data_IF_931247346855
#
_entry.id   IF_931247346855
#
_cell.length_a   1.000
_cell.length_b   1.000
_cell.length_c   1.000
_cell.angle_alpha   90.00
_cell.angle_beta   90.00
_cell.angle_gamma   90.00
#
_symmetry.space_group_name_H-M   'P 1'
#
loop_
_entity.id
_entity.type
_entity.pdbx_description
1 polymer ?
#
# COMPACT_ATOMS: atom_id res chain seq x y z
N UNK A 1 13.30 19.52 -6.02
CA UNK A 1 12.74 19.09 -5.33
C UNK A 1 12.29 19.43 -4.27
N UNK A 2 13.40 18.82 -3.37
CA UNK A 2 13.38 19.01 -1.55
C UNK A 2 13.37 20.49 -1.06
N UNK A 3 14.06 21.48 -2.20
CA UNK A 3 13.89 22.82 -2.01
C UNK A 3 12.99 23.56 -2.10
N UNK A 4 11.92 23.07 -3.00
CA UNK A 4 11.02 23.92 -3.33
C UNK A 4 9.75 22.87 -2.22
N UNK A 5 9.66 21.49 -1.70
CA UNK A 5 8.88 21.40 -1.07
C UNK A 5 9.06 21.51 0.40
N UNK A 6 10.34 21.66 0.70
CA UNK A 6 10.65 21.37 2.39
C UNK A 6 11.60 22.72 2.94
N UNK A 7 11.78 23.31 1.70
CA UNK A 7 12.97 24.79 2.28
C UNK A 7 14.13 24.41 2.84
N UNK A 8 14.76 22.92 2.50
CA UNK A 8 16.24 22.76 2.86
C UNK A 8 16.25 21.78 1.81
N UNK A 9 17.70 21.32 1.42
CA UNK A 9 17.95 20.07 0.81
C UNK A 9 18.40 18.93 1.89
N UNK A 10 18.02 17.90 1.86
CA UNK A 10 17.92 17.01 3.25
C UNK A 10 18.13 15.49 2.21
N UNK A 11 18.24 15.44 1.05
CA UNK A 11 18.60 14.35 0.17
C UNK A 11 19.57 13.17 1.00
N UNK A 12 20.80 14.09 0.90
CA UNK A 12 22.13 13.30 1.71
C UNK A 12 21.77 12.42 3.11
N UNK A 13 20.97 13.47 3.57
CA UNK A 13 20.72 12.88 5.15
C UNK A 13 19.19 11.63 4.84
N UNK A 14 18.86 12.00 3.92
CA UNK A 14 17.76 10.73 3.38
C UNK A 14 18.38 9.23 3.31
N UNK A 15 19.56 9.13 2.38
CA UNK A 15 20.26 8.59 2.06
C UNK A 15 20.97 7.90 3.19
N UNK A 16 21.47 8.39 4.15
CA UNK A 16 22.30 7.77 5.28
C UNK A 16 21.26 7.20 6.08
N UNK A 17 19.51 7.25 6.33
CA UNK A 17 18.40 6.56 7.23
C UNK A 17 18.46 5.62 6.42
N UNK A 18 18.53 5.24 4.53
CA UNK A 18 18.57 4.22 4.20
C UNK A 18 19.41 3.62 4.54
N UNK A 19 20.56 3.83 4.44
CA UNK A 19 22.10 2.65 5.14
C UNK A 19 21.73 2.33 6.60
N UNK A 20 21.47 3.02 7.38
CA UNK A 20 21.15 3.00 8.93
C UNK A 20 19.89 2.18 9.23
N UNK A 21 19.00 1.59 8.55
CA UNK A 21 17.54 1.02 8.51
C UNK A 21 18.34 -0.58 7.42
N UNK A 22 18.97 -0.12 7.01
CA UNK A 22 19.46 -1.77 5.70
C UNK A 22 20.49 -2.35 7.17
N UNK A 23 21.23 -1.95 8.04
CA UNK A 23 22.45 -1.90 9.00
C UNK A 23 21.56 -2.53 10.13
N UNK A 24 20.13 -2.22 10.25
CA UNK A 24 19.22 -2.49 11.66
C UNK A 24 18.38 -3.45 11.02
N UNK A 25 18.14 -3.89 9.85
CA UNK A 25 17.16 -4.91 9.06
C UNK A 25 15.77 -4.15 9.53
N UNK A 26 15.42 -3.13 8.99
CA UNK A 26 14.40 -2.07 9.50
C UNK A 26 14.04 -1.84 7.85
N UNK A 27 12.43 -1.94 7.76
CA UNK A 27 11.46 -1.68 6.43
C UNK A 27 11.52 -0.51 6.18
N UNK A 28 11.36 0.40 4.99
CA UNK A 28 10.88 1.63 4.77
C UNK A 28 9.61 1.60 3.97
N UNK A 29 9.30 2.26 4.37
CA UNK A 29 8.06 3.18 3.35
C UNK A 29 8.71 4.45 2.71
N UNK A 30 8.20 4.54 1.48
CA UNK A 30 8.27 5.91 1.09
C UNK A 30 7.10 6.58 1.12
N UNK A 31 7.21 7.88 1.61
CA UNK A 31 5.64 9.01 1.92
C UNK A 31 6.35 9.93 0.74
N UNK A 32 6.32 9.99 -0.55
CA UNK A 32 6.22 11.47 -1.01
C UNK A 32 5.06 12.06 -1.91
N UNK A 33 5.53 13.57 -1.88
CA UNK A 33 3.92 14.21 -1.83
C UNK A 33 4.26 14.62 -2.87
N UNK A 34 2.99 14.45 -4.05
CA UNK A 34 3.30 14.68 -5.47
C UNK A 34 2.17 15.84 -5.53
N UNK A 35 2.77 16.75 -6.72
CA UNK A 35 2.04 17.71 -6.98
C UNK A 35 2.76 18.33 -8.23
N UNK A 36 1.41 17.93 -9.69
CA UNK A 36 1.92 18.20 -10.47
C UNK A 36 2.65 19.61 -11.40
N UNK A 37 3.21 19.67 -11.91
CA UNK A 37 4.11 20.90 -12.62
C UNK A 37 5.21 21.05 -11.25
N UNK A 38 5.07 20.05 -10.66
CA UNK A 38 6.64 20.32 -9.55
C UNK A 38 7.38 19.10 -9.21
N UNK A 39 6.76 18.02 -9.24
CA UNK A 39 7.45 16.41 -9.19
C UNK A 39 6.48 15.74 -9.66
N UNK A 40 5.60 15.52 -10.47
CA UNK A 40 4.67 14.49 -11.03
C UNK A 40 5.81 13.40 -11.76
N UNK A 41 7.27 14.49 -12.50
CA UNK A 41 8.02 13.45 -13.37
C UNK A 41 9.14 12.56 -12.29
N UNK A 42 9.26 12.50 -11.27
CA UNK A 42 9.63 12.14 -10.50
C UNK A 42 8.71 10.79 -9.91
N UNK A 43 8.15 10.22 -9.93
CA UNK A 43 6.63 9.45 -9.83
C UNK A 43 7.51 7.80 -10.28
N UNK A 44 7.79 8.19 -11.63
CA UNK A 44 8.92 6.95 -12.31
C UNK A 44 10.17 6.52 -11.62
N UNK A 45 10.73 8.00 -11.37
CA UNK A 45 11.98 7.55 -10.68
C UNK A 45 12.27 7.07 -9.52
N UNK A 46 10.81 7.50 -8.31
CA UNK A 46 10.85 6.97 -6.89
C UNK A 46 10.95 5.60 -7.03
N UNK A 47 9.59 5.28 -8.02
CA UNK A 47 9.34 3.88 -8.13
C UNK A 47 10.85 3.06 -8.49
N UNK A 48 11.36 3.01 -9.19
CA UNK A 48 12.94 2.72 -10.01
C UNK A 48 14.26 2.36 -8.76
N UNK A 49 13.94 3.79 -8.33
CA UNK A 49 14.57 4.34 -7.15
C UNK A 49 14.50 3.01 -5.59
N UNK A 50 12.89 2.56 -5.72
CA UNK A 50 12.52 1.54 -4.40
C UNK A 50 12.82 0.36 -5.13
N UNK A 51 12.97 -0.13 -6.42
CA UNK A 51 13.24 -1.28 -6.88
C UNK A 51 14.96 -1.78 -6.79
N UNK A 52 15.63 0.13 -7.05
CA UNK A 52 17.24 -0.93 -6.80
C UNK A 52 17.28 -1.07 -5.24
N UNK A 53 16.64 -0.60 -4.35
CA UNK A 53 16.83 -0.51 -3.19
C UNK A 53 15.90 -1.50 -1.95
N UNK A 54 15.21 -2.39 -2.73
CA UNK A 54 14.23 -3.22 -2.46
C UNK A 54 14.47 -4.27 -1.31
N UNK A 55 15.82 -4.23 -1.06
CA UNK A 55 16.09 -4.70 0.21
C UNK A 55 16.10 -3.98 1.01
N UNK A 56 15.61 -3.18 1.32
CA UNK A 56 15.53 -1.92 2.74
C UNK A 56 13.92 -1.57 2.41
N UNK A 57 13.63 -1.13 1.54
CA UNK A 57 12.56 -0.23 1.04
C UNK A 57 11.22 -1.42 0.20
N UNK A 58 10.21 -1.15 1.18
CA UNK A 58 9.22 -2.38 0.74
C UNK A 58 7.78 -1.93 0.44
N UNK A 59 7.64 -0.57 0.25
CA UNK A 59 6.72 0.41 -0.16
C UNK A 59 6.66 1.53 -0.27
N UNK A 60 5.93 2.13 -1.16
CA UNK A 60 5.71 3.80 -1.57
C UNK A 60 4.43 3.52 -1.37
N UNK A 61 3.81 4.84 -0.56
CA UNK A 61 2.63 5.41 -0.34
C UNK A 61 2.73 6.78 -1.06
N UNK A 62 2.49 7.02 -2.17
CA UNK A 62 2.16 8.25 -3.08
C UNK A 62 1.13 8.86 -2.46
N UNK A 63 1.36 10.30 -2.24
CA UNK A 63 0.40 11.49 -1.57
C UNK A 63 0.31 12.37 -2.40
N UNK A 64 -0.60 12.23 -3.66
CA UNK A 64 -1.32 13.89 -4.01
C UNK A 64 -1.45 14.39 -3.56
N UNK A 65 -1.24 15.66 -3.81
CA UNK A 65 -1.86 16.99 -2.67
C UNK A 65 -3.38 16.68 -3.05
N UNK A 66 -3.77 17.49 -1.54
CA UNK A 66 -4.83 17.46 -1.62
C UNK A 66 -4.85 19.88 -0.94
N UNK A 67 -5.92 20.38 -1.70
CA UNK A 67 -5.88 22.12 -1.78
C UNK A 67 -6.67 22.09 -0.19
N UNK A 68 -6.18 22.52 0.71
CA UNK A 68 -6.44 23.83 1.83
C UNK A 68 -6.38 25.25 1.63
N UNK A 69 -7.70 25.96 2.05
CA UNK A 69 -7.51 27.11 2.37
C UNK A 69 -8.11 28.06 0.65
N UNK A 70 -7.72 29.27 -0.07
CA UNK A 70 -7.57 30.40 -0.52
C UNK A 70 -7.04 29.41 -1.60
N UNK A 71 -7.33 28.95 -2.88
CA UNK A 71 -6.27 28.77 -4.40
C UNK A 71 -7.52 29.13 -5.32
N UNK A 72 -7.11 30.02 -6.35
CA UNK A 72 -7.27 29.65 -7.34
C UNK A 72 -7.78 28.61 -8.30
N UNK A 73 -8.58 28.90 -8.93
CA UNK A 73 -9.19 27.58 -9.57
C UNK A 73 -8.63 27.37 -10.89
N UNK A 74 -7.91 28.19 -11.57
CA UNK A 74 -6.89 27.95 -12.44
C UNK A 74 -5.97 27.28 -12.06
N UNK A 75 -4.61 27.42 -11.14
CA UNK A 75 -4.16 26.88 -10.07
C UNK A 75 -3.96 25.53 -9.76
N UNK A 76 -5.13 25.45 -9.31
CA UNK A 76 -5.85 24.53 -8.69
C UNK A 76 -6.00 23.01 -9.40
N UNK A 77 -6.48 23.57 -10.59
CA UNK A 77 -7.05 22.52 -11.67
C UNK A 77 -4.89 21.78 -12.21
N UNK A 78 -4.56 22.99 -12.74
CA UNK A 78 -3.04 22.85 -13.06
C UNK A 78 -2.21 21.57 -12.21
N UNK A 79 -2.52 22.07 -10.78
CA UNK A 79 -1.59 21.36 -10.17
C UNK A 79 -2.12 20.17 -9.51
N UNK A 80 -3.37 19.68 -10.08
CA UNK A 80 -4.35 18.79 -8.97
C UNK A 80 -3.38 17.73 -10.19
N UNK A 81 -3.11 16.66 -9.04
CA UNK A 81 -3.05 15.47 -9.60
C UNK A 81 -3.92 13.66 -8.76
N UNK A 82 -3.84 13.10 -9.96
CA UNK A 82 -5.38 12.38 -9.21
C UNK A 82 -4.69 10.91 -9.24
N UNK A 83 -5.37 9.68 -8.60
CA UNK A 83 -4.76 8.32 -8.98
C UNK A 83 -4.68 7.72 -10.01
N UNK A 84 -5.49 8.56 -11.05
CA UNK A 84 -5.36 7.87 -12.31
C UNK A 84 -3.98 8.39 -12.92
N UNK A 85 -3.61 9.71 -12.73
CA UNK A 85 -2.14 9.76 -13.00
C UNK A 85 -1.19 9.51 -12.30
N UNK A 86 -1.83 8.83 -11.44
CA UNK A 86 -0.36 8.00 -10.45
C UNK A 86 -0.49 6.53 -11.15
N UNK A 87 -1.51 5.91 -11.43
CA UNK A 87 -1.41 4.67 -12.00
C UNK A 87 -0.80 4.57 -13.39
N UNK A 88 -1.43 5.51 -14.32
CA UNK A 88 -0.26 5.78 -15.47
C UNK A 88 1.15 5.64 -15.58
N UNK A 89 1.60 6.58 -14.21
CA UNK A 89 3.07 7.02 -14.38
C UNK A 89 4.13 5.97 -13.59
N UNK A 90 3.37 4.86 -12.53
CA UNK A 90 3.80 3.80 -12.14
C UNK A 90 3.44 2.95 -13.41
N UNK A 91 2.74 2.75 -14.08
CA UNK A 91 2.67 1.78 -15.26
C UNK A 91 3.59 2.12 -16.08
N UNK A 92 4.34 3.22 -16.45
CA UNK A 92 4.99 3.51 -17.61
C UNK A 92 6.01 3.49 -16.91
N UNK A 93 6.93 3.34 -15.94
CA UNK A 93 7.66 3.25 -15.12
C UNK A 93 8.41 1.71 -15.12
N UNK A 94 7.05 0.64 -15.00
CA UNK A 94 7.26 -0.64 -14.15
C UNK A 94 6.80 -1.77 -15.44
N UNK A 95 6.33 -1.32 -16.37
CA UNK A 95 5.64 -2.18 -17.51
C UNK A 95 3.77 -2.88 -17.22
N UNK A 96 3.29 -2.27 -15.77
CA UNK A 96 2.25 -2.95 -15.37
C UNK A 96 1.10 -2.00 -16.74
N UNK A 97 -0.21 -3.15 -16.49
CA UNK A 97 -1.35 -2.55 -17.44
C UNK A 97 -1.57 -2.05 -16.12
N UNK A 98 -2.99 -0.57 -16.74
CA UNK A 98 -3.48 0.14 -15.75
C UNK A 98 -4.58 -0.34 -15.09
N UNK A 99 -5.50 -1.11 -16.37
CA UNK A 99 -6.69 -1.92 -16.23
C UNK A 99 -6.71 -2.87 -15.62
N UNK A 100 -5.60 -3.78 -15.88
CA UNK A 100 -4.91 -5.28 -15.27
C UNK A 100 -4.75 -5.16 -13.65
N UNK A 101 -3.94 -4.19 -13.70
CA UNK A 101 -3.13 -4.25 -12.32
C UNK A 101 -3.16 -3.56 -11.48
N UNK A 102 -4.30 -2.62 -11.14
CA UNK A 102 -3.93 -1.46 -10.69
C UNK A 102 -5.62 -1.73 -10.05
N UNK A 103 -5.74 -1.74 -8.13
CA UNK A 103 -6.98 -2.20 -7.79
C UNK A 103 -7.06 -1.20 -6.10
N UNK A 104 -8.11 -1.09 -5.89
CA UNK A 104 -8.40 -0.55 -4.61
C UNK A 104 -8.14 -1.04 -3.89
N UNK A 105 -7.15 -0.38 -2.65
CA UNK A 105 -6.57 -0.87 -2.14
C UNK A 105 -7.44 -1.58 -0.93
N UNK A 106 -8.76 -1.29 -0.50
CA UNK A 106 -9.73 -2.15 -0.12
C UNK A 106 -10.02 -3.84 -0.52
N UNK A 107 -9.47 -3.95 -1.98
CA UNK A 107 -9.65 -5.56 -1.81
C UNK A 107 -8.51 -6.31 -1.67
N UNK A 108 -7.67 -5.86 -0.66
CA UNK A 108 -6.95 -6.71 0.30
C UNK A 108 -7.03 -7.38 1.60
N UNK A 109 -9.10 -6.76 1.95
CA UNK A 109 -9.61 -7.60 2.89
C UNK A 109 -10.15 -8.94 3.39
N UNK A 110 -9.99 -10.07 2.11
CA UNK A 110 -9.90 -11.26 2.09
C UNK A 110 -8.91 -11.83 2.75
N UNK A 111 -7.48 -11.43 1.99
CA UNK A 111 -6.51 -11.84 2.24
C UNK A 111 -6.47 -11.94 4.76
N UNK A 112 -6.46 -10.71 5.23
CA UNK A 112 -6.84 -9.91 6.17
C UNK A 112 -7.87 -11.00 6.91
N UNK A 113 -9.17 -11.36 6.39
CA UNK A 113 -9.64 -12.54 7.17
C UNK A 113 -9.68 -13.79 6.94
N UNK A 114 -8.58 -14.13 5.74
CA UNK A 114 -8.63 -15.96 5.41
C UNK A 114 -7.34 -15.58 6.39
N UNK A 115 -6.07 -14.78 6.71
CA UNK A 115 -4.74 -15.10 8.10
C UNK A 115 -5.32 -14.98 9.14
N UNK A 116 -6.56 -14.78 10.00
CA UNK A 116 -6.83 -13.95 10.54
C UNK A 116 -8.09 -15.16 10.88
N UNK A 117 -8.62 -16.32 10.10
CA UNK A 117 -8.63 -17.94 9.99
C UNK A 117 -7.78 -18.78 10.56
N UNK A 118 -6.86 -18.82 9.22
CA UNK A 118 -6.15 -19.68 9.78
C UNK A 118 -4.82 -19.62 10.75
N UNK A 119 -4.41 -18.36 11.59
CA UNK A 119 -3.81 -18.49 12.24
C UNK A 119 -4.36 -18.24 14.13
N UNK A 120 -5.38 -18.46 13.57
CA UNK A 120 -6.48 -18.13 15.09
C UNK A 120 -6.00 -16.49 15.59
N UNK A 121 -5.67 -15.65 15.11
CA UNK A 121 -4.92 -13.82 15.98
C UNK A 121 -5.96 -13.54 15.59
N UNK A 122 -6.47 -12.44 15.79
CA UNK A 122 -6.93 -11.11 15.05
C UNK A 122 -5.88 -10.42 14.35
N UNK A 123 -6.75 -9.79 12.65
CA UNK A 123 -5.55 -9.08 11.95
C UNK A 123 -6.50 -8.09 12.10
N UNK A 124 -5.27 -6.78 11.63
CA UNK A 124 -5.94 -5.73 11.34
C UNK A 124 -6.62 -5.72 9.51
N UNK A 125 -7.34 -5.25 9.30
CA UNK A 125 -8.94 -5.49 8.32
C UNK A 125 -9.04 -4.03 7.69
N UNK A 126 -7.72 -3.12 7.15
CA UNK A 126 -7.89 -2.16 6.58
C UNK A 126 -8.65 -2.01 5.13
N UNK A 127 -10.31 -0.96 5.33
CA UNK A 127 -11.29 -0.92 4.26
C UNK A 127 -11.73 0.73 4.10
N UNK A 128 -10.90 1.19 3.38
CA UNK A 128 -11.27 2.08 3.05
C UNK A 128 -12.55 2.20 2.04
N UNK A 129 -12.66 3.44 1.86
CA UNK A 129 -13.50 3.46 0.45
C UNK A 129 -12.84 3.42 -0.52
N UNK A 130 -13.25 2.79 -1.82
CA UNK A 130 -12.41 2.24 -3.44
C UNK A 130 -11.57 3.77 -3.76
N UNK A 131 -12.29 4.57 -3.68
CA UNK A 131 -11.87 5.90 -4.09
C UNK A 131 -10.67 6.76 -3.42
N UNK A 132 -10.47 6.06 -2.20
CA UNK A 132 -9.57 7.01 -1.33
C UNK A 132 -8.06 6.50 -1.34
N UNK A 133 -7.94 4.71 -2.19
CA UNK A 133 -6.21 4.33 -2.16
C UNK A 133 -6.88 3.51 -3.64
N UNK A 134 -5.48 3.60 -4.15
CA UNK A 134 -5.25 2.82 -5.59
C UNK A 134 -3.90 2.75 -5.50
N UNK A 135 -3.44 1.17 -6.24
CA UNK A 135 -2.24 0.79 -6.24
C UNK A 135 -2.18 -0.42 -7.32
N UNK A 136 -0.91 -1.17 -6.89
CA UNK A 136 -0.67 -2.58 -7.05
C UNK A 136 0.33 -3.07 -5.85
N UNK A 137 0.70 -4.27 -6.19
CA UNK A 137 1.89 -4.63 -5.36
C UNK A 137 2.56 -5.39 -6.93
N UNK A 138 4.06 -5.26 -6.21
CA UNK A 138 4.93 -6.00 -7.59
C UNK A 138 5.82 -7.05 -6.64
N UNK A 139 6.44 -7.86 -7.30
CA UNK A 139 7.28 -8.95 -7.27
C UNK A 139 8.29 -8.26 -7.80
N UNK A 140 9.47 -8.17 -7.17
CA UNK A 140 10.90 -7.88 -7.88
C UNK A 140 11.71 -8.97 -7.79
N UNK A 141 12.56 -9.64 -9.19
CA UNK A 141 13.73 -10.34 -8.90
C UNK A 141 14.84 -9.78 -8.53
N UNK A 142 15.71 -10.63 -8.42
CA UNK A 142 17.13 -10.38 -8.02
C UNK A 142 17.94 -9.62 -8.76
N UNK A 143 17.87 -9.96 -9.87
CA UNK A 143 18.09 -9.25 -11.49
C UNK A 143 17.37 -7.53 -11.42
N UNK A 144 16.89 -7.02 -10.15
CA UNK A 144 15.70 -5.85 -10.41
C UNK A 144 14.88 -6.01 -11.46
N UNK A 145 13.91 -7.14 -12.26
CA UNK A 145 13.27 -7.14 -13.39
C UNK A 145 11.85 -7.70 -12.13
N UNK A 146 10.70 -6.58 -12.31
CA UNK A 146 9.70 -6.31 -11.79
C UNK A 146 8.14 -7.06 -12.12
N UNK A 147 7.16 -7.85 -11.89
CA UNK A 147 6.28 -8.02 -11.93
C UNK A 147 4.79 -7.64 -11.32
N UNK A 148 4.20 -6.97 -11.63
CA UNK A 148 3.18 -6.77 -11.12
C UNK A 148 1.99 -8.33 -10.11
N UNK A 149 1.78 -7.82 -9.50
CA UNK A 149 1.25 -9.15 -8.73
C UNK A 149 -0.16 -9.40 -9.45
N UNK A 150 -1.01 -8.79 -10.49
CA UNK A 150 -2.32 -9.18 -10.70
C UNK A 150 -1.86 -9.80 -11.96
N UNK A 151 -0.85 -9.91 -12.87
CA UNK A 151 -0.25 -10.57 -14.07
C UNK A 151 0.36 -12.35 -13.52
N UNK A 152 0.67 -12.19 -12.27
CA UNK A 152 1.70 -13.12 -11.89
C UNK A 152 0.40 -14.17 -11.66
N UNK A 153 -0.98 -13.93 -10.99
CA UNK A 153 -1.93 -14.55 -9.73
C UNK A 153 -2.95 -13.81 -10.47
N UNK A 154 -4.48 -14.63 -10.48
CA UNK A 154 -5.51 -14.33 -11.20
C UNK A 154 -6.50 -13.45 -9.41
N UNK A 155 -5.82 -12.30 -9.28
CA UNK A 155 -6.13 -11.77 -7.96
C UNK A 155 -7.89 -12.28 -7.51
N UNK A 156 -8.91 -11.87 -8.59
CA UNK A 156 -10.35 -11.67 -8.48
C UNK A 156 -10.12 -13.59 -7.73
N UNK A 157 -9.86 -14.34 -8.43
CA UNK A 157 -10.01 -15.80 -8.16
C UNK A 157 -9.42 -15.97 -6.65
N UNK A 158 -8.49 -15.26 -6.70
CA UNK A 158 -7.53 -15.39 -5.28
C UNK A 158 -7.98 -15.17 -3.90
N UNK A 159 -8.67 -14.13 -3.95
CA UNK A 159 -9.69 -13.22 -2.88
C UNK A 159 -10.60 -13.84 -2.99
N UNK A 160 -11.15 -13.99 -3.87
CA UNK A 160 -12.80 -14.94 -3.77
C UNK A 160 -12.37 -16.14 -3.18
N UNK A 161 -11.52 -16.94 -3.36
CA UNK A 161 -11.04 -18.60 -2.92
C UNK A 161 -10.69 -18.35 -1.90
N UNK A 162 -10.12 -17.14 -1.47
CA UNK A 162 -9.53 -17.23 0.14
C UNK A 162 -10.90 -16.77 1.05
N UNK A 163 -12.15 -15.87 0.54
CA UNK A 163 -13.31 -15.99 1.25
C UNK A 163 -14.22 -16.70 1.40
N UNK A 164 -14.07 -17.73 0.30
CA UNK A 164 -14.55 -19.29 0.47
C UNK A 164 -13.93 -20.27 1.89
N UNK A 165 -12.47 -19.95 1.31
CA UNK A 165 -11.81 -21.13 2.10
C UNK A 165 -12.15 -20.56 3.81
N UNK A 166 -11.67 -18.97 3.93
CA UNK A 166 -11.86 -18.55 5.61
C UNK A 166 -13.63 -19.34 5.89
N UNK A 167 -14.50 -18.82 5.23
CA UNK A 167 -15.65 -19.16 5.57
C UNK A 167 -15.72 -20.98 6.11
N UNK A 168 -15.08 -21.56 5.67
CA UNK A 168 -15.45 -23.02 5.47
C UNK A 168 -14.30 -23.72 6.98
N UNK A 169 -13.33 -22.87 6.93
CA UNK A 169 -12.16 -23.23 7.82
C UNK A 169 -12.44 -22.26 9.34
N UNK A 170 -13.36 -21.39 9.20
CA UNK A 170 -14.14 -20.70 10.41
C UNK A 170 -14.62 -22.15 11.69
N UNK A 171 -15.22 -22.85 11.30
CA UNK A 171 -15.61 -23.71 12.45
C UNK A 171 -14.30 -24.27 13.42
N UNK A 172 -13.03 -24.03 12.77
CA UNK A 172 -11.83 -25.24 13.56
C UNK A 172 -10.64 -24.35 12.82
N UNK A 173 -10.82 -22.57 13.28
CA UNK A 173 -10.33 -21.27 12.99
C UNK A 173 -8.59 -22.35 13.67
N UNK A 174 -7.47 -22.04 13.12
CA UNK A 174 -6.37 -21.89 13.90
C UNK A 174 -5.71 -23.68 14.24
N UNK A 175 -6.42 -24.43 13.32
CA UNK A 175 -6.61 -25.84 14.03
C UNK A 175 -6.66 -26.52 12.33
N UNK A 176 -5.92 -26.13 11.43
CA UNK A 176 -5.39 -26.77 9.88
C UNK A 176 -5.29 -28.57 9.97
N UNK A 177 -6.37 -29.20 9.33
CA UNK A 177 -5.94 -30.41 8.32
C UNK A 177 -5.07 -30.58 7.62
N UNK A 178 -4.55 -31.69 7.39
CA UNK A 178 -3.82 -31.79 6.18
C UNK A 178 -4.63 -31.44 4.79
N UNK A 179 -6.20 -31.67 4.55
CA UNK A 179 -6.78 -31.58 3.83
C UNK A 179 -7.14 -30.26 3.93
N UNK A 180 -6.97 -29.35 4.69
CA UNK A 180 -7.50 -27.74 4.48
C UNK A 180 -6.36 -27.26 3.70
N UNK A 181 -4.66 -27.71 4.23
CA UNK A 181 -3.41 -27.09 3.78
C UNK A 181 -3.41 -27.78 2.86
N UNK A 182 -4.08 -29.01 1.85
CA UNK A 182 -3.89 -29.37 0.49
C UNK A 182 -4.64 -28.37 -0.24
N UNK A 183 -5.96 -28.00 0.62
CA UNK A 183 -6.86 -27.27 -0.70
C UNK A 183 -6.43 -25.65 -0.72
N UNK A 184 -5.92 -25.36 0.58
CA UNK A 184 -5.15 -24.00 0.26
C UNK A 184 -4.02 -23.77 -0.55
N UNK A 185 -3.17 -25.12 -0.53
CA UNK A 185 -2.31 -24.94 -1.76
C UNK A 185 -2.84 -25.04 -2.81
N UNK A 186 -3.91 -26.25 -2.95
CA UNK A 186 -4.73 -26.17 -4.97
C UNK A 186 -5.40 -24.96 -5.08
N UNK A 187 -5.82 -23.65 -4.40
CA UNK A 187 -6.50 -22.50 -4.58
C UNK A 187 -5.29 -22.06 -4.80
N UNK A 188 -4.16 -21.64 -4.28
CA UNK A 188 -3.03 -21.17 -4.94
C UNK A 188 -2.58 -21.55 -6.20
N UNK A 189 -2.50 -22.64 -6.05
CA UNK A 189 -1.61 -23.26 -7.35
C UNK A 189 -2.33 -22.63 -8.40
N UNK A 190 -4.19 -22.90 -8.74
CA UNK A 190 -5.10 -22.71 -9.32
C UNK A 190 -4.82 -21.31 -10.39
N UNK A 191 -4.66 -19.93 -9.42
CA UNK A 191 -4.60 -19.02 -9.47
C UNK A 191 -3.30 -18.33 -9.91
N UNK A 192 -2.21 -18.94 -10.07
CA UNK A 192 -0.63 -18.60 -10.56
C UNK A 192 -0.72 -19.50 -12.21
N UNK A 193 0.29 -18.01 -12.00
CA UNK A 193 0.45 -17.78 -13.57
C UNK A 193 1.69 -18.41 -14.21
N UNK A 194 2.62 -19.41 -14.12
CA UNK A 194 3.66 -19.73 -14.35
C UNK A 194 4.21 -19.06 -15.60
N UNK A 195 3.65 -19.22 -16.24
CA UNK A 195 4.07 -18.07 -17.91
C UNK A 195 4.51 -17.09 -17.99
N UNK A 196 3.69 -16.11 -16.62
CA UNK A 196 4.10 -15.09 -16.11
C UNK A 196 4.93 -14.37 -14.94
N UNK A 197 5.22 -15.47 -14.42
CA UNK A 197 5.84 -15.27 -13.23
C UNK A 197 7.80 -15.10 -13.69
N UNK A 198 8.21 -14.95 -12.56
CA UNK A 198 9.60 -14.68 -12.92
C UNK A 198 9.67 -16.41 -12.83
N UNK A 199 10.90 -16.83 -13.36
CA UNK A 199 11.23 -18.05 -13.22
C UNK A 199 11.71 -18.97 -12.52
N UNK A 200 12.09 -18.44 -11.13
CA UNK A 200 12.37 -18.79 -10.04
C UNK A 200 11.56 -18.93 -9.19
N UNK A 201 9.96 -18.75 -9.04
CA UNK A 201 9.10 -18.14 -8.24
C UNK A 201 8.18 -19.41 -8.46
N UNK A 202 8.67 -20.32 -7.38
CA UNK A 202 7.72 -21.10 -7.08
C UNK A 202 6.25 -21.22 -6.73
N UNK A 203 5.00 -21.66 -6.53
CA UNK A 203 4.17 -21.73 -5.97
C UNK A 203 3.93 -21.29 -4.07
N UNK A 204 5.19 -22.84 -3.85
CA UNK A 204 5.69 -22.28 -2.36
C UNK A 204 6.49 -21.33 -1.78
N UNK A 205 7.30 -20.87 -2.85
CA UNK A 205 7.98 -19.66 -2.57
C UNK A 205 7.25 -18.14 -2.27
N UNK A 206 6.13 -18.30 -3.50
CA UNK A 206 4.79 -17.59 -3.06
C UNK A 206 4.37 -17.51 -2.06
N UNK A 207 3.91 -18.53 -1.34
CA UNK A 207 3.32 -18.69 -0.03
C UNK A 207 4.07 -18.40 0.87
N UNK A 208 5.48 -18.71 1.07
CA UNK A 208 6.76 -18.19 1.85
C UNK A 208 6.32 -16.79 2.16
N UNK A 209 6.73 -15.66 0.73
CA UNK A 209 6.39 -14.72 0.57
C UNK A 209 5.19 -14.02 0.91
N UNK A 210 3.72 -14.57 1.19
CA UNK A 210 2.69 -13.96 1.87
C UNK A 210 3.18 -14.48 3.37
N UNK A 211 3.48 -15.58 3.72
CA UNK A 211 3.60 -15.55 4.96
C UNK A 211 4.34 -14.66 5.36
N UNK A 212 5.77 -14.24 5.14
CA UNK A 212 6.36 -13.36 5.68
C UNK A 212 5.96 -12.00 5.40
N UNK A 213 5.12 -11.38 4.53
CA UNK A 213 4.53 -10.05 4.65
C UNK A 213 3.55 -10.16 5.95
N UNK A 214 3.11 -10.79 6.45
CA UNK A 214 2.17 -10.98 7.83
C UNK A 214 2.97 -11.24 9.03
N UNK A 215 3.82 -12.42 9.02
CA UNK A 215 4.94 -12.53 9.95
C UNK A 215 5.73 -11.95 10.20
N UNK A 216 6.19 -10.60 10.96
CA UNK A 216 7.88 -10.26 11.19
C UNK A 216 8.90 -11.66 11.59
N UNK A 217 8.69 -12.48 12.03
CA UNK A 217 9.66 -13.71 12.55
C UNK A 217 10.08 -14.62 11.39
N UNK A 218 9.37 -13.93 9.92
CA UNK A 218 9.60 -15.31 8.72
C UNK A 218 10.23 -14.15 7.80
N UNK A 219 9.76 -12.49 8.12
CA UNK A 219 9.58 -11.79 6.86
C UNK A 219 11.14 -10.91 7.55
N UNK A 220 11.53 -11.15 8.37
CA UNK A 220 13.20 -10.87 8.84
C UNK A 220 14.13 -11.81 8.83
N UNK A 221 15.22 -10.78 9.05
CA UNK A 221 15.96 -11.89 9.19
C UNK A 221 16.89 -12.75 8.57
N UNK A 222 17.42 -13.65 8.67
CA UNK A 222 17.94 -15.10 7.92
C UNK A 222 16.85 -15.85 7.36
N UNK A 223 15.35 -15.88 7.98
CA UNK A 223 14.43 -16.29 7.33
C UNK A 223 13.79 -15.58 6.29
N UNK A 224 14.08 -14.22 6.50
CA UNK A 224 12.97 -13.64 5.19
C UNK A 224 14.51 -13.42 3.69
N UNK A 225 15.44 -13.75 3.80
CA UNK A 225 16.06 -13.81 2.42
C UNK A 225 15.96 -14.73 1.83
N UNK A 226 15.38 -15.66 1.89
CA UNK A 226 14.69 -16.79 0.70
C UNK A 226 13.00 -16.21 0.62
N UNK A 227 12.39 -15.07 0.84
CA UNK A 227 11.21 -14.73 0.69
C UNK A 227 11.96 -13.93 -0.49
N UNK A 228 10.60 -13.92 -1.50
CA UNK A 228 10.77 -12.99 -3.12
C UNK A 228 10.38 -11.78 -2.22
N UNK A 229 11.48 -10.54 -2.88
CA UNK A 229 11.02 -9.18 -2.39
C UNK A 229 9.99 -8.87 -3.30
N UNK A 230 9.01 -8.20 -2.52
CA UNK A 230 7.98 -7.55 -2.78
C UNK A 230 7.74 -5.82 -2.50
N UNK A 231 7.01 -5.09 -3.59
CA UNK A 231 6.91 -3.67 -3.52
C UNK A 231 5.55 -3.28 -3.34
N UNK A 232 4.87 -2.71 -2.81
CA UNK A 232 3.74 -2.19 -2.58
C UNK A 232 3.99 -0.55 -3.36
N UNK A 233 3.00 -0.01 -4.44
CA UNK A 233 3.37 1.31 -4.16
C UNK A 233 1.70 1.45 -4.90
N UNK A 234 1.40 2.51 -4.24
CA UNK A 234 -0.17 2.80 -4.10
C UNK A 234 -0.13 3.99 -3.88
N UNK A 235 -1.16 5.19 -4.07
CA UNK A 235 -1.53 6.34 -3.66
C UNK A 235 -2.91 6.51 -2.64
N UNK A 236 -2.71 7.43 -1.90
CA UNK A 236 -3.83 8.13 -1.15
C UNK A 236 -4.05 9.36 -1.33
N UNK A 237 -5.25 9.39 -1.93
CA UNK A 237 -5.95 10.79 -2.66
C UNK A 237 -6.58 12.00 -1.12
N UNK A 238 -6.25 12.22 -0.49
CA UNK A 238 -7.09 13.12 0.57
C UNK A 238 -7.66 13.82 -0.05
N UNK A 239 -9.17 14.12 0.72
CA UNK A 239 -10.19 14.79 0.32
C UNK A 239 -9.97 16.55 0.51
N UNK A 240 -10.37 17.18 -0.47
CA UNK A 240 -10.22 18.85 -0.01
C UNK A 240 -11.88 19.39 -0.10
N UNK A 241 -11.92 20.77 -0.19
CA UNK A 241 -13.48 21.56 -0.32
C UNK A 241 -13.93 21.20 -2.16
N UNK A 242 -13.03 20.60 -2.72
CA UNK A 242 -13.70 20.76 -4.31
C UNK A 242 -14.08 19.26 -4.37
N UNK A 243 -13.99 18.06 -3.93
CA UNK A 243 -14.10 16.78 -3.75
C UNK A 243 -14.23 15.91 -2.91
N UNK A 244 -14.94 16.46 -1.60
CA UNK A 244 -15.01 15.82 -0.22
C UNK A 244 -16.70 15.04 -0.94
N UNK A 245 -16.18 13.90 -0.28
CA UNK A 245 -17.61 12.93 0.02
C UNK A 245 -17.54 12.54 1.40
N UNK A 246 -18.49 12.62 1.58
CA UNK A 246 -19.05 12.26 3.33
C UNK A 246 -18.62 10.76 3.36
N UNK A 247 -19.03 10.05 2.32
CA UNK A 247 -18.79 8.20 2.38
C UNK A 247 -17.24 8.09 2.24
N UNK A 248 -16.65 8.41 1.88
CA UNK A 248 -15.61 8.48 2.09
C UNK A 248 -14.91 9.03 3.58
N UNK A 249 -15.29 9.68 4.11
CA UNK A 249 -15.07 10.13 5.81
C UNK A 249 -15.59 8.75 6.32
N UNK A 250 -16.79 8.24 6.48
CA UNK A 250 -17.22 7.52 7.12
C UNK A 250 -16.54 6.05 7.19
N UNK A 251 -16.06 5.91 5.72
CA UNK A 251 -14.73 4.69 5.80
C UNK A 251 -13.62 4.97 6.19
N UNK A 252 -13.03 5.91 6.80
CA UNK A 252 -11.45 6.32 7.04
C UNK A 252 -10.82 5.52 7.91
N UNK A 253 -10.07 4.80 7.11
CA UNK A 253 -8.72 3.68 7.66
C UNK A 253 -7.50 5.26 8.36
N UNK A 254 -7.44 6.59 8.19
CA UNK A 254 -6.43 7.11 9.15
C UNK A 254 -6.98 8.14 10.45
N UNK A 255 -6.99 7.67 11.49
CA UNK A 255 -7.92 8.64 12.06
C UNK A 255 -6.93 9.19 13.03
N UNK A 256 -7.36 10.63 13.38
CA UNK A 256 -6.61 11.03 14.34
C UNK A 256 -6.93 10.95 15.57
N UNK A 257 -6.27 10.75 16.58
CA UNK A 257 -6.86 10.40 17.99
C UNK A 257 -6.51 11.87 18.57
N UNK A 258 -7.82 12.04 19.10
CA UNK A 258 -7.62 13.34 20.22
C UNK A 258 -8.24 13.24 21.78
N UNK A 259 -8.48 14.05 22.07
CA UNK A 259 -9.42 13.99 23.37
C UNK A 259 -10.43 13.94 23.33
N UNK A 260 -11.73 14.54 22.36
CA UNK A 260 -12.75 14.28 22.02
C UNK A 260 -13.49 12.82 21.50
N UNK A 261 -12.32 12.18 21.13
CA UNK A 261 -12.21 10.90 20.27
C UNK A 261 -11.36 10.69 19.07
N UNK A 262 -11.33 9.93 18.47
CA UNK A 262 -11.25 9.39 16.93
C UNK A 262 -11.76 10.10 15.81
N UNK A 263 -11.15 10.82 14.80
CA UNK A 263 -11.83 11.71 13.75
C UNK A 263 -11.13 11.49 12.66
N UNK A 264 -11.64 11.11 11.71
CA UNK A 264 -11.24 11.20 10.22
C UNK A 264 -10.46 11.58 10.04
N UNK A 265 -9.12 11.73 9.18
CA UNK A 265 -8.30 12.66 8.79
C UNK A 265 -9.06 13.73 7.89
N UNK A 266 -9.45 13.20 7.30
CA UNK A 266 -9.88 14.78 5.76
C UNK A 266 -10.80 15.21 6.79
N UNK A 267 -11.71 14.88 7.97
CA UNK A 267 -12.63 15.56 8.80
C UNK A 267 -11.75 16.59 9.40
N UNK A 268 -11.14 16.17 9.59
CA UNK A 268 -9.94 16.65 11.03
C UNK A 268 -8.97 18.06 10.60
N UNK A 269 -8.52 17.37 9.31
CA UNK A 269 -7.64 18.36 8.48
C UNK A 269 -8.65 19.25 7.34
N UNK A 270 -9.22 18.56 6.66
CA UNK A 270 -9.84 19.07 5.50
C UNK A 270 -11.62 19.62 6.14
N UNK A 271 -11.90 19.96 4.29
CA UNK A 271 -14.25 20.09 4.77
C UNK A 271 -14.30 20.27 5.79
N UNK A 272 -14.82 20.04 6.24
CA UNK A 272 -15.30 20.91 7.83
C UNK A 272 -14.60 21.58 8.77
N UNK A 273 -13.32 20.68 8.67
CA UNK A 273 -11.86 21.04 9.68
C UNK A 273 -12.17 21.29 10.66
N UNK A 274 -12.10 20.06 11.63
CA UNK A 274 -13.22 19.99 13.15
C UNK A 274 -11.12 19.90 14.10
N UNK A 275 -10.06 20.45 13.48
CA UNK A 275 -8.58 20.88 14.14
C UNK A 275 -9.25 21.80 14.68
N UNK A 276 -9.08 22.61 14.50
CA UNK A 276 -9.24 24.61 15.03
C UNK A 276 -10.26 24.33 16.24
N UNK A 277 -11.46 23.72 16.03
CA UNK A 277 -12.64 23.47 17.34
C UNK A 277 -12.01 22.73 18.30
N UNK A 278 -11.68 21.62 17.72
CA UNK A 278 -11.05 20.44 19.23
C UNK A 278 -9.46 21.41 19.80
N UNK A 279 -8.20 21.73 19.24
CA UNK A 279 -6.97 22.11 19.35
C UNK A 279 -7.50 23.58 20.37
N UNK A 280 -8.94 24.36 20.34
CA UNK A 280 -9.53 25.55 21.09
C UNK A 280 -9.91 25.22 22.19
N UNK A 281 -10.85 24.01 22.34
CA UNK A 281 -11.46 23.40 23.50
C UNK A 281 -10.71 22.78 24.27
N UNK A 282 -9.26 21.99 23.64
CA UNK A 282 -8.84 21.32 24.65
C UNK A 282 -7.10 22.66 25.39
N UNK A 283 -7.42 24.16 24.33
CA UNK A 283 -5.80 25.03 24.24
C UNK A 283 -6.10 25.10 26.27
N UNK A 284 -5.09 24.99 26.52
CA UNK A 284 -4.47 25.31 28.36
C UNK A 284 -4.18 27.06 27.91
N UNK A 285 -5.17 28.00 29.07
CA UNK A 285 -4.45 29.34 28.67
C UNK A 285 -2.97 29.63 29.01
#
# INVERSE_FOLDING_TARGET
>A
MYLATRGRDIWETKLRVIENCRKLDMKICLVPTIIRTINDDQVGEIFRFAVENIDVISAISYQPVCFTGRIDTEQRLQQRYTLGDLARDIAQASGAVVERDFYPLSIVMPLSQFLETVTAQPKIKPSCHTDCAFGSYFLVSDDKQVYPFPRVLDIEAMFSGMNRLARQLKPHAGRLSLLDKMRIYQMFKGVFRPEEAPADLTVKGFLSALQGMVDKSKGRGQAGKGNYRTLMAAGMHFQDRYNYDIERVKRCVIPYSTPAGLIPFCAYNSGPMYRPLIEKMFARS
#
